data_IF_149691327074
#
_entry.id   IF_149691327074
#
_cell.length_a   1.000
_cell.length_b   1.000
_cell.length_c   1.000
_cell.angle_alpha   90.00
_cell.angle_beta   90.00
_cell.angle_gamma   90.00
#
_symmetry.space_group_name_H-M   'P 1'
#
loop_
_entity.id
_entity.type
_entity.pdbx_description
1 polymer ?
#
# COMPACT_ATOMS: atom_id res chain seq x y z
N UNK A 1 18.24 8.57 -0.53
CA UNK A 1 17.44 8.39 -1.96
C UNK A 1 15.64 7.75 -1.41
N UNK A 2 14.74 8.13 -2.02
CA UNK A 2 13.74 7.95 -0.86
C UNK A 2 13.46 6.71 -1.43
N UNK A 3 13.19 5.64 -0.77
CA UNK A 3 12.86 4.35 -0.75
C UNK A 3 11.34 3.92 -1.16
N UNK A 4 11.02 3.66 -2.69
CA UNK A 4 9.45 3.27 -2.90
C UNK A 4 9.38 1.89 -3.12
N UNK A 5 8.49 1.81 -2.14
CA UNK A 5 7.71 0.54 -2.36
C UNK A 5 6.65 0.60 -3.20
N UNK A 6 6.51 -0.62 -4.15
CA UNK A 6 5.28 -0.93 -5.20
C UNK A 6 4.58 -2.16 -4.92
N UNK A 7 3.31 -2.08 -4.45
CA UNK A 7 2.34 -2.77 -3.72
C UNK A 7 1.30 -3.35 -4.80
N UNK A 8 1.42 -4.66 -5.55
CA UNK A 8 0.19 -5.52 -6.16
C UNK A 8 -0.93 -5.65 -5.83
N UNK A 9 -1.82 -5.25 -6.15
CA UNK A 9 -3.26 -5.71 -5.69
C UNK A 9 -3.23 -7.00 -5.26
N UNK A 10 -3.70 -7.31 -4.02
CA UNK A 10 -4.02 -8.88 -3.04
C UNK A 10 -2.97 -9.51 -3.10
N UNK A 11 -1.46 -8.97 -3.64
CA UNK A 11 -0.33 -9.54 -3.28
C UNK A 11 0.63 -9.15 -2.19
N UNK A 12 0.22 -10.06 -1.18
CA UNK A 12 1.28 -10.19 0.13
C UNK A 12 3.05 -9.53 -0.41
N UNK A 13 3.11 -8.55 -0.34
CA UNK A 13 4.68 -7.61 0.32
C UNK A 13 4.82 -7.78 1.38
N UNK A 14 6.51 -8.71 1.28
CA UNK A 14 7.19 -8.21 2.71
C UNK A 14 7.93 -7.15 2.95
N UNK A 15 7.68 -6.36 3.61
CA UNK A 15 8.48 -5.06 3.89
C UNK A 15 8.58 -5.28 5.49
N UNK A 16 10.06 -4.23 5.88
CA UNK A 16 10.92 -4.23 7.20
C UNK A 16 10.29 -5.40 8.16
N UNK A 17 9.85 -6.55 7.97
CA UNK A 17 9.71 -7.43 9.06
C UNK A 17 7.86 -7.42 8.82
N UNK A 18 6.94 -6.89 8.26
CA UNK A 18 5.90 -6.61 8.10
C UNK A 18 4.92 -7.05 6.77
N UNK A 19 3.90 -7.59 6.82
CA UNK A 19 3.42 -8.09 5.24
C UNK A 19 2.02 -7.06 5.06
N UNK A 20 2.68 -6.02 4.11
CA UNK A 20 1.84 -5.50 3.20
C UNK A 20 0.80 -5.75 2.31
N UNK A 21 -0.42 -5.49 1.87
CA UNK A 21 -1.46 -6.00 0.74
C UNK A 21 -2.15 -4.55 0.67
N UNK A 22 -2.11 -4.37 -0.96
CA UNK A 22 -3.28 -3.39 -1.07
C UNK A 22 -4.27 -4.11 -2.08
N UNK A 23 -5.01 -3.88 -1.14
CA UNK A 23 -7.06 -3.78 -2.18
C UNK A 23 -7.28 -3.42 -2.47
N UNK A 24 -9.05 -3.58 -2.87
CA UNK A 24 -9.82 -2.38 -3.32
C UNK A 24 -8.89 -1.44 -4.00
N UNK A 25 -7.88 -1.48 -4.97
CA UNK A 25 -7.03 -0.40 -5.40
C UNK A 25 -8.54 -0.28 -6.93
N UNK A 26 -8.59 1.34 -6.95
CA UNK A 26 -9.53 2.10 -7.57
C UNK A 26 -9.78 3.50 -7.88
N UNK A 27 -9.16 3.97 -9.16
CA UNK A 27 -8.75 5.48 -9.38
C UNK A 27 -7.75 5.66 -8.66
N UNK A 28 -8.19 6.32 -7.50
CA UNK A 28 -6.95 7.35 -6.43
C UNK A 28 -7.24 6.86 -5.10
N UNK A 29 -8.13 5.33 -5.11
CA UNK A 29 -8.22 5.20 -3.71
C UNK A 29 -7.97 3.80 -3.46
N UNK A 30 -7.15 3.59 -2.47
CA UNK A 30 -7.27 1.89 -2.55
C UNK A 30 -7.46 1.96 -0.72
N UNK A 31 -7.01 0.39 -0.37
CA UNK A 31 -7.05 0.04 0.97
C UNK A 31 -5.62 -0.73 1.27
N UNK A 32 -4.83 -0.46 2.45
CA UNK A 32 -3.78 -0.85 2.47
C UNK A 32 -3.98 -1.23 3.95
N UNK A 33 -3.34 -2.35 3.81
CA UNK A 33 -3.44 -3.35 5.18
C UNK A 33 -1.77 -3.56 5.66
N UNK A 34 -2.02 -3.32 7.10
CA UNK A 34 -0.17 -3.30 7.31
C UNK A 34 -0.55 -4.56 8.30
N UNK A 35 0.25 -5.41 8.41
CA UNK A 35 0.56 -7.24 9.14
C UNK A 35 1.64 -7.25 9.67
N UNK A 36 1.59 -6.82 11.13
CA UNK A 36 2.85 -7.58 12.04
C UNK A 36 2.93 -9.04 12.29
N UNK A 37 3.94 -9.78 11.94
CA UNK A 37 3.87 -11.04 12.66
C UNK A 37 3.52 -11.61 14.22
N UNK A 38 2.27 -12.24 14.17
CA UNK A 38 1.51 -12.15 15.31
C UNK A 38 0.43 -11.40 15.44
N UNK A 39 0.27 -10.47 15.44
CA UNK A 39 -0.76 -9.08 15.60
C UNK A 39 -1.67 -9.31 14.20
N UNK A 40 -2.97 -8.83 14.86
CA UNK A 40 -4.39 -7.92 14.00
C UNK A 40 -3.77 -7.38 12.84
N UNK A 41 -4.03 -7.19 11.37
CA UNK A 41 -3.96 -6.56 10.28
C UNK A 41 -4.55 -5.18 10.22
N UNK A 42 -4.13 -3.80 10.64
CA UNK A 42 -4.66 -2.69 10.58
C UNK A 42 -4.91 -2.08 8.82
N UNK A 43 -6.04 -1.84 8.93
CA UNK A 43 -6.88 -1.16 7.57
C UNK A 43 -6.54 0.39 7.47
N UNK A 44 -5.92 0.37 6.64
CA UNK A 44 -5.69 2.07 6.15
C UNK A 44 -6.58 2.43 4.80
N UNK A 45 -7.38 3.19 4.93
CA UNK A 45 -7.97 3.62 3.63
C UNK A 45 -7.32 4.71 2.91
N UNK A 46 -6.82 4.59 1.57
CA UNK A 46 -5.85 5.82 1.52
C UNK A 46 -6.15 6.39 0.21
N UNK A 47 -5.63 7.59 0.13
CA UNK A 47 -5.45 7.90 -1.36
C UNK A 47 -4.23 8.65 -1.91
N UNK A 48 -3.61 8.93 -2.74
CA UNK A 48 -2.72 9.90 -3.56
C UNK A 48 -2.51 11.15 -2.57
N UNK A 49 -1.09 11.33 -2.06
CA UNK A 49 -0.64 12.66 -1.32
C UNK A 49 -0.81 12.21 0.80
N UNK A 50 -1.35 10.69 0.58
CA UNK A 50 -1.85 10.64 2.27
C UNK A 50 -0.76 10.10 3.07
N UNK A 51 -0.25 9.75 4.06
CA UNK A 51 1.02 9.46 4.72
C UNK A 51 0.44 8.79 5.89
N UNK A 52 0.45 7.32 5.94
CA UNK A 52 0.29 6.14 6.93
C UNK A 52 1.82 5.41 7.60
N UNK A 53 1.23 5.22 8.83
CA UNK A 53 2.34 4.21 9.94
C UNK A 53 1.85 2.72 8.70
N UNK A 54 3.57 2.49 9.10
CA UNK A 54 3.62 1.19 8.48
C UNK A 54 4.82 0.90 9.41
N UNK A 55 4.76 0.24 10.67
CA UNK A 55 5.25 -0.31 11.87
C UNK A 55 5.98 0.85 12.38
N UNK A 56 6.92 1.09 12.73
CA UNK A 56 7.69 2.25 13.44
C UNK A 56 8.02 3.53 12.15
N UNK A 57 7.38 3.16 10.71
CA UNK A 57 7.87 4.27 9.99
C UNK A 57 6.82 4.47 9.01
N UNK A 58 6.71 5.98 8.57
CA UNK A 58 5.90 6.57 7.89
C UNK A 58 6.21 6.53 6.08
N UNK A 59 5.23 6.18 5.32
CA UNK A 59 5.03 6.23 4.35
C UNK A 59 4.16 7.37 3.44
N UNK A 60 4.55 7.63 2.20
CA UNK A 60 3.41 8.63 1.72
C UNK A 60 2.97 7.88 0.71
N UNK A 61 1.79 7.60 0.30
CA UNK A 61 1.05 7.61 -0.67
C UNK A 61 1.26 8.10 -2.27
N UNK A 62 2.17 7.72 -3.21
CA UNK A 62 3.12 8.52 -4.08
C UNK A 62 1.70 8.42 -5.23
N UNK A 63 1.19 6.95 -5.31
CA UNK A 63 0.43 6.78 -6.30
C UNK A 63 -0.43 5.56 -6.52
N UNK A 64 -1.30 5.81 -6.86
CA UNK A 64 -2.30 4.71 -7.20
C UNK A 64 -2.77 4.66 -8.60
N UNK A 65 -2.44 3.31 -9.28
CA UNK A 65 -2.62 3.33 -10.71
C UNK A 65 -3.50 1.95 -10.84
N UNK A 66 -4.51 1.99 -11.93
CA UNK A 66 -5.22 0.48 -12.29
C UNK A 66 -6.41 0.38 -11.15
N UNK A 67 -6.76 -0.40 -11.22
CA UNK A 67 -8.30 -0.77 -10.44
C UNK A 67 -9.63 -0.69 -11.27
N UNK A 68 -9.79 -0.93 -12.26
CA UNK A 68 -10.87 -1.04 -12.73
C UNK A 68 -11.88 -2.48 -12.15
N UNK A 69 -13.10 -2.25 -12.39
CA UNK A 69 -14.04 -2.92 -11.56
C UNK A 69 -14.80 -3.98 -12.89
N UNK A 70 -14.15 -3.11 -14.32
CA UNK A 70 -14.36 -3.32 -15.75
C UNK A 70 -13.83 -4.36 -16.19
N UNK A 71 -12.28 -5.14 -15.66
CA UNK A 71 -11.71 -6.33 -15.96
C UNK A 71 -12.09 -7.82 -15.56
N UNK A 72 -12.16 -8.81 -16.59
CA UNK A 72 -12.42 -10.12 -15.81
C UNK A 72 -11.81 -10.16 -14.50
N UNK A 73 -12.68 -10.93 -13.97
CA UNK A 73 -11.84 -11.92 -13.03
C UNK A 73 -10.54 -12.75 -13.43
N UNK A 74 -9.61 -12.21 -12.11
CA UNK A 74 -7.80 -12.41 -12.16
C UNK A 74 -7.06 -11.36 -12.40
N UNK A 75 -7.83 -10.50 -12.60
CA UNK A 75 -6.94 -9.35 -13.70
C UNK A 75 -6.79 -8.26 -12.50
N UNK A 76 -6.45 -8.39 -11.27
CA UNK A 76 -6.21 -7.24 -10.01
C UNK A 76 -4.90 -6.96 -10.33
N UNK A 77 -5.03 -5.72 -11.07
CA UNK A 77 -3.99 -4.92 -12.10
C UNK A 77 -3.78 -3.76 -10.88
N UNK A 78 -4.05 -3.30 -9.77
CA UNK A 78 -4.44 -2.36 -9.20
C UNK A 78 -2.63 -2.33 -8.92
N UNK A 79 -2.29 -1.47 -8.29
CA UNK A 79 -1.15 -1.11 -7.88
C UNK A 79 -0.79 0.22 -6.77
N UNK A 80 -0.34 -0.18 -5.71
CA UNK A 80 0.06 1.35 -4.75
C UNK A 80 1.46 1.33 -4.57
N UNK A 81 2.09 2.86 -4.69
CA UNK A 81 3.18 2.85 -4.61
C UNK A 81 3.36 3.68 -3.22
N UNK A 82 3.94 3.34 -2.26
CA UNK A 82 4.41 4.09 -1.83
C UNK A 82 6.09 4.49 -1.00
N UNK A 83 6.08 6.03 -1.05
CA UNK A 83 7.80 6.46 -0.57
C UNK A 83 7.81 6.87 0.88
N UNK A 84 8.73 6.21 1.27
CA UNK A 84 9.27 6.36 2.83
C UNK A 84 9.38 7.72 2.75
N UNK A 85 8.69 8.42 4.33
CA UNK A 85 8.69 9.94 4.57
C UNK A 85 10.13 9.42 5.78
N UNK A 86 11.11 9.68 5.42
CA UNK A 86 12.66 9.71 6.37
C UNK A 86 11.85 10.81 7.14
N UNK A 87 12.01 10.55 8.68
CA UNK A 87 11.89 11.60 9.50
C UNK A 87 12.82 12.30 9.54
N UNK A 88 12.63 14.04 9.48
CA UNK A 88 13.59 14.71 9.74
C UNK A 88 14.60 14.84 10.48
N UNK A 89 15.94 14.61 9.99
CA UNK A 89 16.90 14.63 11.66
C UNK A 89 17.35 15.42 12.77
#
# INVERSE_FOLDING_TARGET
MDETITLQQNIPTPVWGLRLVAANVRGNLATLYVEATGESAVRHQVTVGDTVPVGDRQARVEAITGGGHDGPPGRAAGRLTLALVQEPA
#
